data_IF_595687100095
#
_entry.id   IF_595687100095
#
_cell.length_a   1.000
_cell.length_b   1.000
_cell.length_c   1.000
_cell.angle_alpha   90.00
_cell.angle_beta   90.00
_cell.angle_gamma   90.00
#
_symmetry.space_group_name_H-M   'P 1'
#
loop_
_entity.id
_entity.type
_entity.pdbx_description
1 polymer ?
#
# COMPACT_ATOMS: atom_id res chain seq x y z
N UNK A 1 1.27 12.05 -9.07
CA UNK A 1 0.61 12.11 -7.94
C UNK A 1 0.22 11.00 -6.95
N UNK A 2 0.33 10.06 -7.44
CA UNK A 2 0.33 8.87 -6.65
C UNK A 2 1.52 8.03 -5.97
N UNK A 3 2.21 8.45 -6.37
CA UNK A 3 3.53 7.66 -5.18
C UNK A 3 3.16 8.18 -4.04
N UNK A 4 2.80 9.78 -4.09
CA UNK A 4 3.02 10.53 -2.62
C UNK A 4 1.71 9.98 -1.67
N UNK A 5 1.29 9.20 -1.73
CA UNK A 5 -0.10 8.58 -0.92
C UNK A 5 0.49 8.01 0.36
N UNK A 6 1.77 7.19 -0.37
CA UNK A 6 2.81 6.70 0.79
C UNK A 6 3.10 7.52 1.72
N UNK A 7 3.26 8.61 1.42
CA UNK A 7 4.00 9.54 2.21
C UNK A 7 3.40 9.94 3.37
N UNK A 8 2.07 9.74 2.98
CA UNK A 8 1.18 10.03 4.51
C UNK A 8 1.42 9.69 5.97
N UNK A 9 2.18 8.24 5.80
CA UNK A 9 2.04 7.20 6.48
C UNK A 9 4.06 6.83 7.59
N UNK A 10 4.83 7.94 6.84
CA UNK A 10 6.27 7.78 7.33
C UNK A 10 6.61 8.98 8.38
N UNK A 11 6.30 9.77 9.12
CA UNK A 11 6.38 10.23 10.15
C UNK A 11 6.19 10.37 11.83
N UNK A 12 6.84 8.83 11.71
CA UNK A 12 6.70 8.61 12.98
C UNK A 12 7.97 6.98 13.07
N UNK A 13 8.78 7.36 13.94
CA UNK A 13 10.01 6.23 14.59
C UNK A 13 11.21 5.82 14.36
N UNK A 14 12.28 5.59 14.80
CA UNK A 14 13.45 5.70 14.20
C UNK A 14 13.95 3.74 14.40
N UNK A 15 13.80 3.23 13.68
CA UNK A 15 14.55 2.15 13.65
C UNK A 15 15.56 1.18 14.41
N UNK A 16 15.50 -0.31 14.75
CA UNK A 16 16.65 -0.93 15.14
C UNK A 16 16.71 -2.04 14.05
N UNK A 17 17.69 -2.14 13.63
CA UNK A 17 18.20 -3.40 13.15
C UNK A 17 18.57 -4.43 13.59
N UNK A 18 18.44 -5.89 14.13
CA UNK A 18 19.37 -6.87 14.64
C UNK A 18 19.26 -7.99 13.09
N UNK A 19 20.87 -8.40 13.04
CA UNK A 19 21.45 -9.06 12.28
C UNK A 19 21.23 -10.73 12.24
N UNK A 20 21.13 -11.82 11.13
CA UNK A 20 20.64 -12.96 11.18
C UNK A 20 22.45 -14.12 10.93
N UNK A 21 22.43 -14.22 11.74
CA UNK A 21 23.76 -15.37 11.35
C UNK A 21 23.33 -16.63 11.13
N UNK A 22 23.44 -17.40 9.92
CA UNK A 22 22.82 -18.60 9.57
C UNK A 22 24.10 -19.73 9.64
N UNK A 23 24.45 -21.04 10.47
CA UNK A 23 25.02 -21.90 10.05
C UNK A 23 24.58 -23.41 9.67
N UNK A 24 24.92 -23.42 8.42
CA UNK A 24 24.24 -24.41 7.88
C UNK A 24 24.92 -26.07 8.36
N UNK A 25 24.59 -26.82 8.85
CA UNK A 25 24.83 -28.19 9.07
C UNK A 25 23.86 -29.51 8.17
N UNK A 26 24.09 -29.95 7.18
CA UNK A 26 23.26 -31.29 6.64
C UNK A 26 23.02 -32.25 7.48
N UNK A 27 21.88 -32.40 7.31
CA UNK A 27 21.31 -33.55 8.26
C UNK A 27 20.32 -34.46 7.04
N UNK A 28 21.05 -35.87 6.53
CA UNK A 28 20.33 -36.49 5.77
C UNK A 28 18.86 -37.06 7.08
N UNK A 29 17.69 -37.03 5.87
CA UNK A 29 17.00 -37.48 6.86
C UNK A 29 16.19 -38.66 5.40
N UNK A 30 16.19 -40.07 5.89
CA UNK A 30 15.85 -41.11 5.45
C UNK A 30 13.81 -41.06 5.22
N UNK A 31 13.13 -40.61 3.97
CA UNK A 31 11.69 -40.31 4.18
C UNK A 31 10.56 -41.57 4.57
N UNK A 32 10.50 -42.02 5.33
CA UNK A 32 9.49 -43.06 5.31
C UNK A 32 7.86 -42.07 5.54
N UNK A 33 7.23 -42.30 4.23
CA UNK A 33 5.90 -41.66 4.00
C UNK A 33 4.88 -42.49 5.17
N UNK A 34 4.45 -41.67 5.98
CA UNK A 34 3.05 -41.80 6.54
C UNK A 34 1.61 -41.13 6.12
N UNK A 35 0.93 -42.19 5.87
CA UNK A 35 -0.48 -41.81 4.97
C UNK A 35 -0.79 -40.32 5.70
N UNK A 36 -1.24 -39.78 5.04
CA UNK A 36 -1.76 -37.78 4.72
C UNK A 36 -3.41 -38.46 5.76
N UNK A 37 -2.77 -37.58 7.30
CA UNK A 37 -4.23 -37.85 8.20
C UNK A 37 -4.96 -36.52 7.63
N UNK A 38 -5.73 -36.53 7.70
CA UNK A 38 -7.29 -36.26 7.88
C UNK A 38 -7.14 -34.22 8.32
N UNK A 39 -7.49 -33.11 7.80
CA UNK A 39 -8.06 -31.71 7.43
C UNK A 39 -8.00 -31.50 8.75
N UNK A 40 -6.55 -31.39 9.74
CA UNK A 40 -6.74 -30.76 11.48
C UNK A 40 -7.05 -29.13 10.80
N UNK A 41 -8.07 -28.61 11.37
CA UNK A 41 -8.81 -27.77 12.05
C UNK A 41 -7.99 -27.35 12.56
N UNK A 42 -6.87 -26.50 12.58
CA UNK A 42 -5.79 -25.67 13.49
C UNK A 42 -6.89 -25.02 14.27
N UNK A 43 -7.58 -25.03 15.84
CA UNK A 43 -7.47 -24.46 16.49
C UNK A 43 -7.10 -22.99 16.28
N UNK A 44 -7.24 -22.12 16.02
CA UNK A 44 -7.14 -21.15 16.30
C UNK A 44 -6.88 -20.60 17.99
N UNK A 45 -5.86 -20.19 18.01
CA UNK A 45 -5.83 -19.44 19.80
C UNK A 45 -5.78 -18.50 20.49
N UNK A 46 -6.70 -17.63 21.33
CA UNK A 46 -6.36 -16.32 21.19
C UNK A 46 -4.65 -16.25 22.04
N UNK A 47 -4.10 -14.92 21.85
CA UNK A 47 -2.93 -14.07 22.06
C UNK A 47 -3.12 -13.52 23.09
N UNK A 48 -2.78 -14.06 24.27
CA UNK A 48 -2.54 -13.66 25.73
C UNK A 48 -2.66 -12.09 25.86
N UNK A 49 -1.88 -10.94 24.99
CA UNK A 49 -2.30 -9.45 24.81
C UNK A 49 -3.94 -9.29 24.23
N UNK A 50 -4.66 -10.00 24.05
CA UNK A 50 -5.54 -9.53 23.78
C UNK A 50 -6.86 -8.97 24.86
N UNK A 51 -7.71 -8.16 25.10
CA UNK A 51 -8.44 -7.83 26.38
C UNK A 51 -9.50 -8.90 26.05
N UNK A 52 -10.22 -9.27 27.04
CA UNK A 52 -11.57 -10.66 26.73
C UNK A 52 -12.80 -9.86 25.72
N UNK A 53 -12.86 -10.69 24.81
CA UNK A 53 -13.69 -10.16 23.67
C UNK A 53 -14.29 -11.15 23.05
N UNK A 54 -15.03 -10.64 21.87
CA UNK A 54 -15.26 -11.30 21.00
C UNK A 54 -14.33 -11.11 19.66
N UNK A 55 -14.09 -10.04 19.29
CA UNK A 55 -12.91 -9.73 18.80
C UNK A 55 -11.43 -9.72 19.45
N UNK A 56 -10.20 -10.97 18.59
CA UNK A 56 -9.03 -11.27 18.85
C UNK A 56 -8.60 -12.19 17.52
N UNK A 57 -7.12 -11.05 17.72
CA UNK A 57 -5.98 -11.94 17.27
C UNK A 57 -5.30 -12.64 17.55
N UNK A 58 -5.22 -14.08 16.67
CA UNK A 58 -4.31 -15.41 16.67
C UNK A 58 -2.49 -15.10 16.72
N UNK A 59 -1.80 -15.93 16.77
CA UNK A 59 -0.62 -15.88 16.58
C UNK A 59 -0.20 -16.12 15.57
N UNK A 60 -1.25 -16.58 14.05
CA UNK A 60 -0.47 -16.15 13.10
C UNK A 60 -0.72 -14.84 12.41
N UNK A 61 -0.55 -14.29 12.92
CA UNK A 61 -0.41 -12.69 12.71
C UNK A 61 0.71 -12.33 11.99
N UNK A 62 0.83 -11.73 10.86
CA UNK A 62 2.21 -11.13 10.73
C UNK A 62 2.81 -9.97 10.89
N UNK A 63 2.29 -9.40 11.84
CA UNK A 63 2.50 -7.77 12.13
C UNK A 63 2.38 -6.86 10.93
N UNK A 64 1.38 -7.25 10.15
CA UNK A 64 1.48 -5.81 9.39
C UNK A 64 1.14 -4.25 9.15
N UNK A 65 0.59 -3.96 9.95
CA UNK A 65 -0.15 -3.05 10.15
C UNK A 65 -1.35 -2.50 9.89
N UNK A 66 -2.36 -3.35 8.82
CA UNK A 66 -3.84 -3.74 8.28
C UNK A 66 -4.51 -2.95 9.57
N UNK A 67 -4.69 -3.72 10.51
CA UNK A 67 -5.95 -3.49 11.36
C UNK A 67 -5.94 -2.13 11.74
N UNK A 68 -4.73 -1.83 12.60
CA UNK A 68 -3.61 -0.53 13.11
C UNK A 68 -4.41 0.48 12.68
N UNK A 69 -4.31 0.66 11.22
CA UNK A 69 -4.53 1.75 10.68
C UNK A 69 -5.98 2.09 10.15
N UNK A 70 -6.80 0.52 9.96
CA UNK A 70 -8.34 0.20 9.72
C UNK A 70 -8.98 1.18 10.90
N UNK A 71 -8.72 0.74 12.32
CA UNK A 71 -9.66 1.14 13.33
C UNK A 71 -8.37 1.04 14.36
N UNK A 72 -7.34 2.19 14.99
CA UNK A 72 -6.61 2.43 15.68
C UNK A 72 -7.10 2.62 17.27
N UNK A 73 -8.44 2.77 17.29
CA UNK A 73 -9.18 2.63 19.09
C UNK A 73 -9.22 1.07 19.35
N UNK A 74 -9.40 -0.12 18.35
CA UNK A 74 -9.68 -1.34 18.71
C UNK A 74 -8.07 -2.09 18.30
N UNK A 75 -7.37 -1.62 17.54
CA UNK A 75 -6.04 -3.08 17.35
C UNK A 75 -4.79 -1.92 17.62
N UNK A 76 -4.08 -2.72 18.66
CA UNK A 76 -2.61 -2.03 18.71
C UNK A 76 -1.07 -2.92 18.39
N UNK A 77 -0.32 -2.71 18.57
CA UNK A 77 1.09 -3.34 18.32
C UNK A 77 1.43 -3.96 20.22
N UNK A 78 1.43 -5.28 20.52
CA UNK A 78 1.85 -5.57 21.65
C UNK A 78 2.42 -7.11 21.27
N UNK A 79 3.76 -7.06 22.20
CA UNK A 79 4.52 -8.69 21.63
C UNK A 79 4.46 -9.28 20.70
N UNK A 80 5.14 -7.61 19.25
CA UNK A 80 5.77 -7.97 18.25
C UNK A 80 4.80 -8.47 16.98
N UNK A 81 3.16 -8.37 17.19
CA UNK A 81 2.01 -8.33 16.75
C UNK A 81 0.90 -7.68 17.23
N UNK A 82 -0.35 -7.19 15.92
CA UNK A 82 -1.50 -6.67 16.60
C UNK A 82 -1.90 -7.70 17.57
N UNK A 83 -2.82 -6.73 18.69
CA UNK A 83 -3.65 -7.50 19.61
C UNK A 83 -4.58 -6.52 20.02
N UNK A 84 -6.23 -6.88 20.21
CA UNK A 84 -7.17 -5.90 20.51
C UNK A 84 -7.25 -5.27 22.13
N UNK A 85 -6.84 -4.32 22.17
CA UNK A 85 -6.74 -3.58 22.83
C UNK A 85 -8.20 -2.55 23.58
N UNK A 86 -8.93 -2.41 23.12
CA UNK A 86 -10.72 -2.17 23.55
C UNK A 86 -11.46 -3.12 22.71
N UNK A 87 -12.21 -3.13 23.19
CA UNK A 87 -13.59 -4.05 22.09
C UNK A 87 -14.91 -2.94 21.79
N UNK A 88 -15.20 -2.95 20.55
CA UNK A 88 -15.77 -1.49 20.43
C UNK A 88 -17.58 -2.11 20.93
N UNK A 89 -18.40 -0.96 20.58
CA UNK A 89 -19.65 -1.34 21.06
C UNK A 89 -20.48 -1.70 20.06
N UNK A 90 -21.30 -2.56 20.39
CA UNK A 90 -22.29 -3.26 19.55
C UNK A 90 -22.89 -2.18 18.58
N UNK A 91 -23.25 -2.59 17.71
CA UNK A 91 -23.86 -1.58 16.12
C UNK A 91 -22.93 -0.05 15.99
N UNK A 92 -21.19 0.08 16.53
CA UNK A 92 -20.87 0.84 16.65
C UNK A 92 -20.17 0.88 15.10
N UNK A 93 -19.46 1.98 14.53
CA UNK A 93 -19.10 2.39 13.66
C UNK A 93 -17.67 1.95 13.58
N UNK A 94 -16.93 1.60 15.09
CA UNK A 94 -15.80 1.44 15.47
C UNK A 94 -15.79 -0.19 15.07
N UNK A 95 -17.45 -0.68 15.94
CA UNK A 95 -17.54 -2.51 14.90
C UNK A 95 -17.15 -2.45 13.76
N UNK A 96 -18.11 -2.28 13.27
CA UNK A 96 -17.88 -1.77 11.71
C UNK A 96 -16.48 -2.08 10.91
N UNK A 97 -15.57 -0.94 11.84
CA UNK A 97 -14.50 -0.53 11.25
C UNK A 97 -13.37 -2.10 11.49
N UNK A 98 -13.40 -2.60 12.74
CA UNK A 98 -13.18 -3.99 12.96
C UNK A 98 -13.50 -5.23 12.50
N UNK A 99 -14.65 -5.11 12.18
CA UNK A 99 -15.46 -6.29 11.46
C UNK A 99 -14.67 -5.93 9.35
N UNK A 100 -14.31 -4.96 9.21
CA UNK A 100 -13.33 -4.48 7.93
C UNK A 100 -12.11 -5.00 8.51
N UNK A 101 -11.55 -4.73 9.27
CA UNK A 101 -10.23 -5.01 9.54
C UNK A 101 -9.82 -6.90 9.48
N UNK A 102 -11.16 -7.37 10.35
CA UNK A 102 -10.98 -8.78 9.89
C UNK A 102 -10.93 -9.30 8.64
N UNK A 103 -11.66 -8.56 7.95
CA UNK A 103 -11.78 -9.40 6.30
C UNK A 103 -10.34 -8.49 5.47
N UNK A 104 -10.09 -7.52 5.59
CA UNK A 104 -8.86 -6.68 5.23
C UNK A 104 -7.43 -7.77 5.67
N UNK A 105 -7.35 -8.44 6.65
CA UNK A 105 -6.66 -8.93 7.50
C UNK A 105 -6.03 -10.07 6.22
N UNK A 106 -4.37 -10.20 5.78
CA UNK A 106 -3.84 -10.55 4.94
C UNK A 106 -3.54 -12.25 5.37
N UNK A 107 -3.67 -12.42 6.47
CA UNK A 107 -3.62 -13.85 7.02
C UNK A 107 -4.64 -14.67 7.92
N UNK A 108 -5.69 -14.26 7.88
CA UNK A 108 -7.27 -14.32 8.31
C UNK A 108 -7.06 -14.25 10.23
N UNK A 109 -6.13 -13.35 10.58
CA UNK A 109 -5.33 -14.06 12.00
C UNK A 109 -6.46 -12.84 12.87
N UNK A 110 -7.32 -12.22 12.09
CA UNK A 110 -8.65 -11.36 13.26
C UNK A 110 -9.76 -12.17 13.18
N UNK A 111 -10.25 -12.72 13.97
CA UNK A 111 -11.26 -13.23 14.36
C UNK A 111 -12.83 -12.40 15.28
N UNK A 112 -13.90 -12.66 15.09
CA UNK A 112 -15.15 -12.20 16.15
C UNK A 112 -16.12 -13.44 16.19
N UNK A 113 -15.88 -14.00 17.22
CA UNK A 113 -16.75 -14.54 18.24
C UNK A 113 -16.37 -14.56 19.08
N UNK A 114 -17.68 -14.91 20.13
CA UNK A 114 -18.07 -15.13 21.44
C UNK A 114 -18.73 -16.43 21.75
N UNK A 115 -18.28 -16.67 23.05
CA UNK A 115 -19.00 -18.17 23.27
C UNK A 115 -20.81 -18.55 22.98
N UNK A 116 -21.37 -17.12 23.54
CA UNK A 116 -22.72 -16.87 23.05
C UNK A 116 -23.39 -16.80 21.78
N UNK A 117 -22.46 -16.95 20.71
CA UNK A 117 -22.98 -16.43 19.31
C UNK A 117 -22.35 -18.05 18.75
N UNK A 118 -23.59 -18.48 17.76
CA UNK A 118 -23.15 -19.67 16.61
C UNK A 118 -22.33 -19.66 15.91
N UNK A 119 -21.71 -20.31 15.20
CA UNK A 119 -21.06 -20.51 14.03
C UNK A 119 -21.55 -19.23 13.04
N UNK A 120 -22.65 -19.28 12.46
CA UNK A 120 -23.67 -18.66 11.57
C UNK A 120 -23.85 -17.36 11.88
N UNK A 121 -24.45 -17.13 13.47
CA UNK A 121 -24.09 -15.41 13.79
C UNK A 121 -22.94 -14.70 13.48
N UNK A 122 -21.78 -15.46 14.44
CA UNK A 122 -20.42 -14.78 14.10
C UNK A 122 -19.83 -14.67 12.40
N UNK A 123 -20.31 -15.66 11.46
CA UNK A 123 -19.85 -15.68 9.96
C UNK A 123 -21.00 -14.49 9.19
N UNK A 124 -21.80 -14.25 10.55
CA UNK A 124 -23.32 -12.94 9.52
C UNK A 124 -22.52 -11.76 9.63
N UNK A 125 -21.82 -11.38 10.61
CA UNK A 125 -20.94 -10.26 11.37
C UNK A 125 -19.65 -10.04 10.58
N UNK A 126 -19.28 -10.85 10.22
CA UNK A 126 -17.35 -11.02 9.57
C UNK A 126 -18.21 -10.58 8.09
N UNK A 127 -19.71 -11.02 7.70
CA UNK A 127 -19.80 -11.02 6.33
C UNK A 127 -20.20 -9.75 6.18
N UNK A 128 -20.66 -9.06 7.33
CA UNK A 128 -20.92 -7.62 7.00
C UNK A 128 -20.01 -6.15 6.37
N UNK A 129 -18.72 -6.61 7.69
CA UNK A 129 -17.33 -5.94 7.34
C UNK A 129 -16.65 -6.65 5.39
N UNK A 130 -16.93 -7.77 5.07
CA UNK A 130 -16.64 -8.00 3.99
C UNK A 130 -17.55 -7.43 2.71
N UNK A 131 -18.69 -7.41 2.72
CA UNK A 131 -19.85 -6.29 1.88
C UNK A 131 -19.57 -4.97 1.98
N UNK A 132 -18.68 -4.43 2.68
CA UNK A 132 -18.41 -2.99 2.77
C UNK A 132 -17.30 -2.65 2.10
N UNK A 133 -16.74 -2.97 1.06
CA UNK A 133 -15.87 -3.66 0.71
C UNK A 133 -16.70 -3.15 -1.33
N UNK A 134 -15.98 -2.55 -2.00
CA UNK A 134 -14.78 -1.22 -1.93
C UNK A 134 -15.66 -0.26 -1.11
N UNK A 135 -14.67 0.22 0.31
CA UNK A 135 -14.89 1.42 1.30
C UNK A 135 -14.54 2.61 0.87
N UNK A 136 -15.51 3.50 0.25
CA UNK A 136 -15.68 4.46 0.05
C UNK A 136 -14.09 5.80 1.04
N UNK A 137 -13.14 6.11 0.50
CA UNK A 137 -12.48 7.00 1.73
C UNK A 137 -13.29 8.75 0.98
N UNK A 138 -13.92 9.55 2.29
CA UNK A 138 -14.16 10.60 1.64
C UNK A 138 -14.17 11.62 1.56
N UNK A 139 -12.20 11.88 1.80
CA UNK A 139 -11.68 13.21 1.24
C UNK A 139 -10.65 13.01 -0.01
N UNK A 140 -11.87 12.26 -0.87
CA UNK A 140 -10.78 12.22 -2.17
C UNK A 140 -11.25 13.12 -3.21
N UNK A 141 -12.75 13.45 -3.05
CA UNK A 141 -13.81 14.33 -3.62
C UNK A 141 -13.62 15.22 -4.17
N UNK A 142 -12.71 15.70 -3.19
CA UNK A 142 -12.16 17.62 -3.28
C UNK A 142 -11.09 17.60 -4.79
N UNK A 143 -10.28 16.50 -4.30
CA UNK A 143 -9.73 16.42 -6.12
C UNK A 143 -10.59 16.01 -7.26
N UNK A 144 -11.53 16.06 -7.19
CA UNK A 144 -12.47 14.96 -8.28
C UNK A 144 -11.85 13.49 -8.72
N UNK A 145 -11.89 12.96 -7.90
CA UNK A 145 -11.29 11.54 -7.52
C UNK A 145 -12.27 10.84 -6.34
N UNK A 146 -12.85 9.67 -6.92
CA UNK A 146 -13.21 8.77 -5.90
C UNK A 146 -12.12 7.79 -5.65
N UNK A 147 -11.87 7.09 -4.16
CA UNK A 147 -10.75 6.39 -3.64
C UNK A 147 -11.38 5.29 -2.95
N UNK A 148 -11.64 4.49 -3.26
CA UNK A 148 -12.14 2.94 -2.54
C UNK A 148 -10.83 2.05 -1.87
N UNK A 149 -10.70 1.88 -0.59
CA UNK A 149 -10.00 0.72 -0.17
C UNK A 149 -11.00 -0.63 -0.35
N UNK A 150 -10.24 -1.39 -0.63
CA UNK A 150 -10.35 -2.79 -1.58
C UNK A 150 -10.55 -3.60 -0.28
N UNK A 151 -9.75 -3.62 1.10
CA UNK A 151 -9.74 -4.81 1.99
C UNK A 151 -9.23 -5.53 1.05
N UNK A 152 -9.39 -6.99 1.78
CA UNK A 152 -9.01 -8.36 1.50
C UNK A 152 -7.02 -8.65 0.93
N UNK A 153 -6.14 -7.90 1.81
CA UNK A 153 -4.66 -7.89 1.61
C UNK A 153 -4.29 -9.03 1.38
N UNK A 154 -2.93 -9.46 0.81
CA UNK A 154 -2.28 -10.88 0.67
C UNK A 154 -1.22 -11.02 1.64
N UNK A 155 -0.75 -12.34 1.98
CA UNK A 155 0.15 -12.34 2.66
C UNK A 155 1.03 -12.70 1.66
N UNK A 156 1.11 -12.73 0.43
CA UNK A 156 2.46 -12.97 -0.49
C UNK A 156 1.98 -11.95 -1.21
N UNK A 157 1.83 -10.15 -0.64
CA UNK A 157 2.16 -9.16 -0.76
C UNK A 157 2.67 -8.27 0.89
N UNK A 158 2.94 -9.05 1.92
CA UNK A 158 3.16 -8.29 3.14
C UNK A 158 2.09 -7.50 3.42
N UNK A 159 0.78 -7.45 3.24
CA UNK A 159 -0.25 -6.51 2.91
C UNK A 159 -0.25 -5.27 2.36
N UNK A 160 0.12 -5.36 1.11
CA UNK A 160 0.09 -4.29 0.10
C UNK A 160 -1.27 -3.83 0.06
N UNK A 161 -1.73 -2.28 0.24
CA UNK A 161 -2.60 -1.93 0.51
C UNK A 161 -3.48 -1.48 -1.01
N UNK A 162 -4.36 -2.69 -1.58
CA UNK A 162 -4.95 -2.08 -2.31
C UNK A 162 -6.19 -1.18 -2.44
N UNK A 163 -5.36 0.09 -3.67
CA UNK A 163 -7.17 0.93 -3.85
C UNK A 163 -7.82 0.60 -5.22
N UNK A 164 -8.72 1.15 -5.27
CA UNK A 164 -9.56 1.37 -6.41
C UNK A 164 -9.48 3.16 -6.85
N UNK A 165 -8.87 3.73 -7.27
CA UNK A 165 -9.20 4.91 -7.84
C UNK A 165 -10.27 5.46 -8.91
N UNK A 166 -11.39 6.00 -9.01
CA UNK A 166 -12.13 6.34 -10.55
C UNK A 166 -12.18 7.98 -10.24
N UNK A 167 -11.94 8.07 -11.56
CA UNK A 167 -11.81 9.93 -11.49
C UNK A 167 -13.14 10.16 -12.23
N UNK A 168 -13.55 10.99 -11.51
CA UNK A 168 -15.31 11.44 -11.21
C UNK A 168 -15.70 11.94 -12.26
N UNK A 169 -14.59 13.13 -13.23
CA UNK A 169 -15.03 13.50 -14.14
C UNK A 169 -15.37 12.48 -15.93
N UNK A 170 -14.07 11.44 -15.89
CA UNK A 170 -13.84 10.43 -16.91
C UNK A 170 -14.59 9.36 -16.56
N UNK A 171 -14.71 9.15 -16.00
CA UNK A 171 -15.70 7.86 -15.11
C UNK A 171 -14.21 6.93 -15.46
N UNK A 172 -13.25 6.77 -15.67
CA UNK A 172 -11.69 6.10 -15.89
C UNK A 172 -11.39 5.34 -14.63
N UNK A 173 -11.43 4.20 -14.38
CA UNK A 173 -10.62 3.81 -12.88
C UNK A 173 -9.24 2.95 -13.45
N UNK A 174 -8.71 3.23 -12.26
CA UNK A 174 -7.08 2.48 -11.76
C UNK A 174 -7.33 1.88 -10.67
N UNK A 175 -6.92 0.22 -10.60
CA UNK A 175 -6.72 -0.46 -9.51
C UNK A 175 -5.21 0.35 -8.91
N UNK A 176 -4.94 0.02 -8.03
CA UNK A 176 -3.47 0.64 -7.65
C UNK A 176 -3.14 -1.19 -6.23
N UNK A 177 -2.45 -1.68 -6.80
CA UNK A 177 -1.74 -2.70 -6.20
C UNK A 177 -3.20 -3.51 -5.78
N UNK A 178 -3.04 -4.82 -5.38
CA UNK A 178 -3.81 -5.85 -5.68
C UNK A 178 -4.40 -6.26 -4.83
N UNK A 179 -5.71 -6.57 -4.10
CA UNK A 179 -5.99 -7.52 -3.02
C UNK A 179 -5.87 -9.46 -3.84
N UNK A 180 -6.20 -9.97 -2.41
CA UNK A 180 -6.35 -11.23 -2.78
C UNK A 180 -7.44 -11.38 -3.38
N UNK A 181 -7.92 -12.45 -5.16
CA UNK A 181 -8.80 -12.05 -6.03
C UNK A 181 -10.09 -12.93 -4.93
N UNK A 182 -11.24 -12.31 -5.33
CA UNK A 182 -12.46 -12.93 -4.85
C UNK A 182 -13.46 -12.67 -5.83
N UNK A 183 -14.43 -13.42 -6.64
CA UNK A 183 -15.18 -13.23 -7.64
C UNK A 183 -16.12 -11.40 -6.61
N UNK A 184 -16.56 -12.33 -6.21
CA UNK A 184 -17.44 -11.50 -5.16
C UNK A 184 -16.93 -9.71 -5.22
N UNK A 185 -15.52 -9.55 -4.43
CA UNK A 185 -14.77 -8.64 -4.70
C UNK A 185 -14.67 -7.77 -6.27
N UNK A 186 -14.67 -8.82 -7.13
CA UNK A 186 -14.85 -7.88 -8.59
C UNK A 186 -16.00 -7.70 -9.16
N UNK A 187 -17.27 -8.21 -8.65
CA UNK A 187 -18.45 -8.20 -9.01
C UNK A 187 -18.64 -6.60 -7.82
N UNK A 188 -18.15 -6.53 -6.98
CA UNK A 188 -18.54 -5.24 -6.16
C UNK A 188 -17.50 -4.07 -6.83
N UNK A 189 -16.39 -4.33 -7.51
CA UNK A 189 -15.62 -3.40 -7.76
C UNK A 189 -16.40 -2.66 -9.45
N UNK A 190 -17.26 -3.80 -9.91
CA UNK A 190 -17.57 -3.93 -11.58
C UNK A 190 -18.85 -2.77 -11.27
N UNK A 191 -19.81 -3.23 -10.36
CA UNK A 191 -20.68 -2.39 -10.01
C UNK A 191 -20.17 -0.71 -9.16
N UNK A 192 -19.41 -0.95 -8.65
CA UNK A 192 -18.93 0.91 -8.65
C UNK A 192 -18.29 1.89 -9.91
N UNK A 193 -17.80 0.89 -10.34
CA UNK A 193 -16.78 1.51 -11.96
C UNK A 193 -17.04 1.09 -13.29
N UNK A 194 -17.96 -0.21 -13.49
CA UNK A 194 -17.71 -0.48 -14.64
C UNK A 194 -16.75 -1.23 -15.10
N UNK A 195 -15.90 -0.49 -15.85
CA UNK A 195 -14.47 -1.03 -16.24
C UNK A 195 -13.70 -0.44 -15.35
N UNK A 196 -12.24 -1.76 -14.73
CA UNK A 196 -10.63 -0.97 -14.54
C UNK A 196 -9.76 -0.91 -15.77
N UNK A 197 -9.81 0.12 -16.13
CA UNK A 197 -8.39 0.17 -17.42
C UNK A 197 -7.20 -0.21 -17.07
N UNK A 198 -6.54 0.10 -15.52
CA UNK A 198 -5.25 0.00 -15.61
C UNK A 198 -5.14 -0.72 -14.56
N UNK A 199 -4.31 -2.08 -13.91
CA UNK A 199 -3.78 -2.31 -12.90
C UNK A 199 -2.25 -1.27 -12.24
N UNK A 200 -2.41 -0.37 -11.64
CA UNK A 200 -0.83 0.14 -11.40
C UNK A 200 0.04 -0.81 -9.78
N UNK A 201 0.59 -0.95 -10.49
CA UNK A 201 2.14 -1.95 -9.26
C UNK A 201 2.68 -1.17 -8.80
N UNK A 202 2.54 -1.01 -8.08
CA UNK A 202 3.79 0.09 -7.04
C UNK A 202 5.41 -0.30 -7.06
N UNK A 203 5.32 -1.75 -6.32
CA UNK A 203 6.62 -2.67 -6.30
C UNK A 203 6.51 -4.19 -6.67
N UNK A 204 7.91 -4.79 -6.51
CA UNK A 204 7.37 -6.30 -7.35
C UNK A 204 7.58 -7.12 -6.34
N UNK A 205 7.53 -6.54 -4.59
CA UNK A 205 6.72 -7.01 -3.60
C UNK A 205 5.81 -7.09 -3.13
N UNK A 206 4.53 -5.80 -4.09
CA UNK A 206 3.38 -5.50 -3.62
C UNK A 206 2.63 -6.22 -4.61
N UNK A 207 2.52 -7.49 -5.52
CA UNK A 207 2.34 -7.80 -6.87
C UNK A 207 0.91 -8.70 -6.90
N UNK A 208 0.28 -9.38 -5.69
CA UNK A 208 -0.12 -10.58 -5.01
C UNK A 208 -1.35 -10.38 -5.90
N UNK A 209 -1.47 -11.87 -6.55
CA UNK A 209 -3.00 -12.23 -7.82
C UNK A 209 -2.60 -10.96 -8.81
N UNK A 210 -1.55 -10.31 -9.15
CA UNK A 210 -1.85 -9.40 -10.14
C UNK A 210 -2.55 -9.37 -11.73
N UNK A 211 -1.94 -10.98 -11.86
CA UNK A 211 -1.90 -12.04 -13.43
C UNK A 211 -3.67 -12.10 -13.07
N UNK A 212 -4.15 -12.69 -12.13
CA UNK A 212 -5.57 -13.29 -12.07
C UNK A 212 -6.22 -11.93 -12.00
N UNK A 213 -6.41 -10.76 -11.17
CA UNK A 213 -7.03 -9.51 -11.64
C UNK A 213 -7.06 -9.30 -13.02
N UNK A 214 -5.87 -8.72 -13.65
CA UNK A 214 -5.67 -8.39 -15.18
C UNK A 214 -6.50 -9.39 -16.21
N UNK A 215 -6.36 -10.97 -15.96
CA UNK A 215 -6.99 -11.80 -16.57
C UNK A 215 -8.60 -11.43 -16.63
N UNK A 216 -9.27 -11.24 -15.29
CA UNK A 216 -10.56 -11.40 -14.96
C UNK A 216 -11.24 -9.92 -15.22
N UNK A 217 -10.45 -8.36 -15.20
CA UNK A 217 -11.16 -7.52 -15.24
C UNK A 217 -10.41 -7.40 -16.86
N UNK A 218 -9.92 -8.11 -17.08
CA UNK A 218 -9.17 -7.27 -18.41
C UNK A 218 -8.72 -6.15 -18.88
N UNK A 219 -8.18 -5.44 -17.80
CA UNK A 219 -7.24 -4.47 -17.37
C UNK A 219 -5.72 -4.72 -17.86
N UNK A 220 -5.24 -3.47 -18.02
CA UNK A 220 -3.60 -3.70 -18.42
C UNK A 220 -2.73 -3.46 -16.90
N UNK A 221 -1.35 -4.44 -16.84
CA UNK A 221 -0.84 -3.84 -15.51
C UNK A 221 -0.14 -3.08 -16.02
N UNK A 222 0.45 -2.15 -15.32
CA UNK A 222 1.61 -1.22 -15.45
C UNK A 222 2.27 -1.64 -13.83
N UNK A 223 3.31 -1.37 -14.80
CA UNK A 223 4.90 -1.23 -13.14
C UNK A 223 6.25 -0.59 -14.01
N UNK A 224 6.91 -0.14 -13.11
CA UNK A 224 7.99 0.24 -13.97
C UNK A 224 9.11 -0.62 -14.32
N UNK A 225 10.06 -0.23 -15.16
CA UNK A 225 10.92 -1.36 -15.43
C UNK A 225 11.80 -2.18 -14.79
N UNK A 226 11.97 -1.06 -13.54
CA UNK A 226 13.50 -1.59 -12.78
C UNK A 226 12.64 -2.97 -11.94
N UNK A 227 11.63 -2.28 -11.17
CA UNK A 227 10.49 -3.43 -10.44
C UNK A 227 9.90 -4.58 -11.32
N UNK A 228 10.16 -4.84 -12.69
CA UNK A 228 8.96 -6.00 -13.60
C UNK A 228 10.07 -7.17 -13.25
N UNK A 229 11.11 -7.64 -12.62
CA UNK A 229 11.84 -8.86 -12.04
C UNK A 229 10.84 -9.73 -11.10
N UNK A 230 10.23 -10.85 -11.81
CA UNK A 230 9.56 -11.68 -10.93
C UNK A 230 10.41 -11.99 -9.99
N UNK A 231 11.94 -12.37 -10.02
CA UNK A 231 12.89 -12.68 -8.49
C UNK A 231 12.97 -11.76 -7.53
N UNK A 232 12.35 -10.51 -7.51
CA UNK A 232 11.89 -9.67 -6.88
C UNK A 232 10.88 -9.62 -5.51
N UNK A 233 9.73 -10.32 -6.07
CA UNK A 233 8.69 -10.50 -5.55
C UNK A 233 8.43 -11.52 -4.49
N UNK A 234 7.73 -10.91 -3.47
CA UNK A 234 7.99 -11.88 -2.42
C UNK A 234 7.60 -13.44 -2.29
N UNK A 235 6.82 -13.78 -3.17
CA UNK A 235 6.81 -15.74 -3.66
C UNK A 235 6.83 -15.37 -4.69
N UNK A 236 7.18 -16.71 -5.58
CA UNK A 236 7.54 -17.32 -6.60
C UNK A 236 6.14 -17.12 -7.95
N UNK A 237 5.42 -17.85 -6.97
CA UNK A 237 3.82 -17.17 -7.05
C UNK A 237 2.96 -16.18 -7.81
N UNK A 238 3.38 -15.25 -7.07
CA UNK A 238 3.45 -13.55 -6.93
C UNK A 238 4.01 -12.81 -8.15
N UNK A 239 5.04 -13.64 -8.25
CA UNK A 239 5.96 -13.08 -9.74
C UNK A 239 5.64 -13.23 -10.74
N UNK A 240 5.15 -14.40 -10.86
CA UNK A 240 4.83 -15.09 -12.09
C UNK A 240 4.06 -14.17 -13.37
N UNK A 241 4.36 -13.99 -14.30
CA UNK A 241 4.42 -12.93 -15.37
C UNK A 241 4.49 -11.14 -15.18
N UNK A 242 5.01 -10.93 -13.89
CA UNK A 242 5.73 -9.71 -13.97
C UNK A 242 6.45 -8.81 -14.66
N UNK A 243 7.52 -9.24 -15.56
CA UNK A 243 8.42 -9.18 -16.71
C UNK A 243 7.40 -9.38 -18.07
N UNK A 244 6.00 -9.57 -17.84
CA UNK A 244 5.09 -9.85 -18.90
C UNK A 244 4.27 -9.15 -18.84
N UNK A 245 4.15 -7.96 -18.01
CA UNK A 245 3.17 -6.58 -17.68
C UNK A 245 3.13 -5.68 -18.88
N UNK A 246 1.84 -5.63 -19.38
CA UNK A 246 1.89 -4.70 -20.41
C UNK A 246 2.03 -3.66 -20.75
N UNK A 247 2.27 -2.78 -19.85
CA UNK A 247 3.40 -1.59 -19.56
C UNK A 247 4.14 -1.35 -18.58
N UNK A 248 5.63 -1.20 -19.55
CA UNK A 248 6.77 -1.25 -18.35
C UNK A 248 6.82 0.72 -18.78
N UNK A 249 7.01 1.18 -17.16
CA UNK A 249 7.44 2.63 -17.02
C UNK A 249 8.53 2.73 -17.24
N UNK A 250 9.32 3.54 -17.61
CA UNK A 250 10.65 4.57 -17.83
C UNK A 250 10.76 5.61 -17.33
N UNK A 251 12.46 5.89 -16.71
CA UNK A 251 12.11 7.28 -16.17
C UNK A 251 11.99 7.49 -14.69
N UNK A 252 11.66 9.03 -14.74
CA UNK A 252 11.40 9.14 -12.98
C UNK A 252 10.07 10.06 -12.98
N UNK A 253 8.99 9.55 -13.94
CA UNK A 253 7.68 10.11 -13.86
C UNK A 253 7.54 11.83 -14.03
N UNK A 254 6.90 12.40 -13.54
CA UNK A 254 5.53 11.77 -13.05
C UNK A 254 4.69 11.21 -14.12
N UNK A 255 4.15 9.74 -14.08
CA UNK A 255 3.00 9.33 -14.79
C UNK A 255 1.55 9.91 -14.22
N UNK A 256 0.98 10.20 -15.57
CA UNK A 256 -0.96 9.96 -14.94
C UNK A 256 -1.67 8.92 -15.10
N UNK A 257 -1.92 8.28 -14.41
CA UNK A 257 -2.57 6.79 -15.25
C UNK A 257 -4.36 7.52 -16.00
N UNK A 258 -4.47 8.82 -15.44
CA UNK A 258 -5.97 9.53 -16.13
C UNK A 258 -5.51 10.23 -16.91
N UNK A 259 -4.76 10.71 -17.74
CA UNK A 259 -4.46 11.65 -18.72
C UNK A 259 -3.79 10.74 -19.95
N UNK A 260 -4.23 10.40 -21.01
CA UNK A 260 -3.61 9.81 -22.13
C UNK A 260 -3.13 8.06 -21.73
N UNK A 261 -2.48 7.83 -23.19
CA UNK A 261 -2.22 6.35 -23.18
C UNK A 261 -0.88 6.52 -21.73
N UNK A 262 -1.16 5.32 -20.86
CA UNK A 262 0.35 5.24 -20.32
C UNK A 262 1.36 4.05 -21.45
N UNK A 263 2.37 4.58 -21.63
CA UNK A 263 3.29 4.06 -22.34
C UNK A 263 3.95 4.97 -23.88
N UNK A 264 3.37 6.15 -23.98
CA UNK A 264 3.52 7.18 -24.79
C UNK A 264 3.61 8.32 -24.58
N UNK A 265 3.31 8.54 -23.00
CA UNK A 265 3.69 9.85 -21.98
C UNK A 265 5.45 8.93 -21.84
N UNK A 266 6.22 8.05 -22.01
CA UNK A 266 7.38 7.54 -21.61
C UNK A 266 8.64 8.52 -22.08
N UNK A 267 8.42 9.56 -23.03
CA UNK A 267 9.41 10.54 -23.67
C UNK A 267 9.41 11.78 -23.50
N UNK A 268 8.67 12.23 -22.81
CA UNK A 268 8.05 13.84 -22.49
C UNK A 268 8.15 14.17 -21.17
N UNK A 269 9.87 14.05 -20.61
CA UNK A 269 10.68 14.83 -19.72
C UNK A 269 12.02 15.44 -20.15
N UNK A 270 11.95 16.14 -21.15
CA UNK A 270 13.03 17.00 -21.65
C UNK A 270 12.97 18.25 -21.41
N UNK A 271 13.59 18.83 -19.99
CA UNK A 271 14.03 19.95 -19.90
C UNK A 271 13.89 21.27 -19.44
N UNK A 272 14.38 22.15 -18.63
CA UNK A 272 14.21 22.95 -18.33
C UNK A 272 14.08 24.60 -19.26
N UNK A 273 13.12 25.09 -18.82
CA UNK A 273 12.31 26.87 -19.19
C UNK A 273 13.77 26.96 -20.23
N UNK A 274 13.30 27.37 -21.75
CA UNK A 274 13.85 27.95 -22.78
C UNK A 274 13.81 29.68 -22.33
N UNK A 275 14.88 30.12 -21.94
CA UNK A 275 14.67 31.55 -21.73
C UNK A 275 14.76 31.96 -23.83
N UNK A 276 14.19 32.81 -23.94
CA UNK A 276 14.24 33.39 -24.78
C UNK A 276 15.79 34.24 -25.23
N UNK A 277 16.21 34.35 -26.81
CA UNK A 277 17.10 34.84 -27.14
C UNK A 277 17.61 33.89 -28.57
N UNK A 278 17.68 34.43 -29.59
CA UNK A 278 17.45 35.46 -30.38
C UNK A 278 18.47 35.20 -31.61
N UNK A 279 18.13 35.32 -32.75
CA UNK A 279 17.88 35.38 -34.57
C UNK A 279 19.02 35.61 -34.65
N UNK A 280 19.89 34.63 -35.51
CA UNK A 280 21.08 34.80 -36.77
C UNK A 280 21.42 33.53 -37.60
N UNK A 281 20.91 33.20 -38.31
CA UNK A 281 22.21 32.38 -39.93
C UNK A 281 22.71 33.94 -40.06
N UNK A 282 24.03 33.76 -40.89
CA UNK A 282 24.59 32.60 -41.64
C UNK A 282 26.01 32.28 -41.90
N UNK A 283 26.61 31.22 -42.56
CA UNK A 283 27.00 30.78 -43.88
C UNK A 283 28.06 29.83 -43.58
N UNK A 284 28.13 29.49 -44.48
CA UNK A 284 29.05 27.66 -44.87
C UNK A 284 30.30 28.49 -45.28
N UNK A 285 31.17 27.11 -44.82
CA UNK A 285 32.70 27.18 -46.17
C UNK A 285 33.15 25.67 -45.25
N UNK A 286 34.12 25.04 -46.23
CA UNK A 286 34.17 23.39 -46.45
C UNK A 286 35.57 23.28 -45.89
N UNK A 287 35.66 21.50 -45.46
CA UNK A 287 36.73 20.46 -46.13
C UNK A 287 37.95 20.77 -44.58
N UNK A 288 38.12 19.18 -44.70
CA UNK A 288 39.10 18.67 -44.47
C UNK A 288 39.54 18.13 -42.47
N UNK A 289 39.84 17.22 -42.43
CA UNK A 289 40.67 15.96 -42.79
C UNK A 289 41.05 14.95 -41.21
N UNK A 290 40.71 13.83 -40.82
CA UNK A 290 41.51 12.96 -40.25
C UNK A 290 41.38 12.61 -39.04
N UNK A 291 41.61 11.58 -38.21
CA UNK A 291 42.09 11.35 -37.47
C UNK A 291 41.16 9.92 -36.70
N UNK A 292 41.45 8.91 -36.53
CA UNK A 292 41.35 7.65 -36.08
C UNK A 292 42.12 7.72 -34.28
N UNK A 293 41.30 7.36 -33.50
CA UNK A 293 41.76 6.61 -31.95
C UNK A 293 40.82 6.41 -31.36
N UNK A 294 39.92 5.19 -30.90
CA UNK A 294 39.43 4.63 -29.74
C UNK A 294 39.95 4.93 -28.56
N UNK A 295 38.79 4.90 -27.31
CA UNK A 295 39.42 4.77 -26.03
C UNK A 295 38.15 3.95 -25.42
N UNK A 296 38.10 3.28 -24.11
CA UNK A 296 37.09 2.40 -23.87
C UNK A 296 36.12 2.77 -22.76
N UNK A 297 34.99 2.73 -22.60
CA UNK A 297 34.04 3.06 -21.63
C UNK A 297 34.47 3.17 -20.36
N UNK A 298 34.72 4.64 -19.19
CA UNK A 298 34.64 4.98 -18.36
C UNK A 298 33.63 4.49 -17.01
N UNK A 299 34.49 3.97 -16.15
CA UNK A 299 33.61 3.77 -15.00
C UNK A 299 32.75 4.50 -14.40
N UNK A 300 31.81 3.78 -14.13
CA UNK A 300 30.81 5.15 -13.37
C UNK A 300 31.31 5.21 -11.82
N UNK A 301 31.43 6.55 -11.42
CA UNK A 301 31.46 7.06 -10.05
C UNK A 301 30.56 6.88 -9.13
N UNK A 302 31.10 6.08 -8.03
CA UNK A 302 30.11 5.77 -7.31
C UNK A 302 29.66 7.13 -6.21
N UNK A 303 28.35 7.69 -6.26
CA UNK A 303 28.06 8.82 -5.41
C UNK A 303 28.57 8.73 -3.45
N UNK A 304 29.19 9.34 -3.24
CA UNK A 304 29.64 10.10 -1.85
C UNK A 304 28.32 10.21 -0.93
N UNK A 305 28.19 9.33 -0.14
CA UNK A 305 27.50 9.94 1.21
C UNK A 305 27.56 11.28 1.59
N UNK A 306 26.86 11.93 1.72
CA UNK A 306 26.93 13.64 2.20
C UNK A 306 26.58 13.37 4.07
N UNK A 307 27.83 14.56 3.93
CA UNK A 307 28.06 14.88 5.19
C UNK A 307 27.33 15.11 6.05
N UNK A 308 26.96 15.19 7.40
CA UNK A 308 26.43 15.87 8.24
C UNK A 308 26.53 17.00 8.50
N UNK A 309 26.08 18.63 8.36
CA UNK A 309 25.91 19.58 8.98
C UNK A 309 25.32 19.81 9.90
N UNK A 310 25.81 20.79 11.37
CA UNK A 310 25.35 21.03 12.34
C UNK A 310 24.48 21.59 12.88
N UNK A 311 23.67 21.53 13.86
CA UNK A 311 22.57 22.60 14.34
C UNK A 311 22.90 24.03 15.19
N UNK A 312 22.49 25.00 14.47
CA UNK A 312 22.88 26.25 15.12
C UNK A 312 21.18 26.78 15.39
N UNK A 313 21.03 27.16 16.42
CA UNK A 313 20.06 28.21 17.01
C UNK A 313 19.47 28.97 17.06
N UNK A 314 18.26 29.20 17.74
CA UNK A 314 17.06 30.06 17.99
C UNK A 314 17.74 31.22 18.64
N UNK A 315 16.70 32.39 18.53
CA UNK A 315 16.68 33.64 19.29
C UNK A 315 15.34 33.75 19.82
N UNK A 316 15.06 33.69 21.31
CA UNK A 316 14.31 34.08 21.48
C UNK A 316 14.22 35.90 21.72
N UNK A 317 13.07 36.02 21.72
CA UNK A 317 12.73 37.84 22.66
C UNK A 317 11.37 38.40 22.06
N UNK A 318 10.55 38.25 23.51
CA UNK A 318 9.51 39.42 24.07
C UNK A 318 8.02 39.86 23.15
N UNK A 319 7.41 40.09 23.40
CA UNK A 319 7.19 40.28 25.05
C UNK A 319 6.08 41.32 25.29
N UNK A 320 4.67 41.77 24.77
CA UNK A 320 3.80 42.55 25.68
C UNK A 320 2.39 42.14 25.19
N UNK A 321 1.14 41.55 25.82
CA UNK A 321 1.50 41.87 27.56
C UNK A 321 -0.02 43.12 27.11
N UNK A 322 -1.31 42.50 28.18
CA UNK A 322 -2.37 43.02 28.36
C UNK A 322 -3.66 43.07 27.82
N UNK A 323 -4.74 42.64 27.72
CA UNK A 323 -5.72 42.59 29.38
C UNK A 323 -6.63 41.71 29.67
N UNK A 324 -7.29 40.88 30.80
CA UNK A 324 -7.96 41.51 30.95
C UNK A 324 -8.17 42.45 32.44
N UNK A 325 -9.59 42.01 32.68
CA UNK A 325 -11.27 41.39 33.29
C UNK A 325 -12.31 41.94 33.38
N UNK A 326 -13.12 41.44 33.31
CA UNK A 326 -14.31 41.25 34.47
C UNK A 326 -15.69 40.40 33.30
N UNK A 327 -16.27 39.70 34.02
CA UNK A 327 -17.21 39.29 35.03
C UNK A 327 -18.48 39.69 34.65
N UNK A 328 -19.74 38.62 35.51
CA UNK A 328 -20.90 38.63 35.59
C UNK A 328 -22.02 38.33 34.24
N UNK A 329 -23.08 37.26 34.50
CA UNK A 329 -23.66 37.27 35.92
C UNK A 329 -25.00 36.53 35.45
N UNK A 330 -25.36 35.49 35.88
CA UNK A 330 -27.03 34.86 35.96
C UNK A 330 -28.29 35.02 35.28
N UNK A 331 -29.08 33.53 35.08
CA UNK A 331 -30.46 33.67 34.99
C UNK A 331 -31.25 33.65 33.69
N UNK A 332 -31.79 33.07 33.06
CA UNK A 332 -32.97 32.38 33.61
C UNK A 332 -33.97 31.35 32.69
N UNK A 333 -34.46 31.02 32.95
CA UNK A 333 -35.59 29.80 32.71
C UNK A 333 -36.21 30.33 31.24
N UNK A 334 -36.68 29.61 30.16
CA UNK A 334 -37.31 29.12 29.02
C UNK A 334 -37.70 28.19 28.62
#
# INVERSE_FOLDING_TARGET
>A
MLLKMKCLNFEAFPGTQHACTSSRQHLRVSASVQPESSQRVELREKRKQNVPGPFWVDSSCINCDTCRWIEPSVFHADGGQSAVHHQPSEGSEEEAAALRAVTACPTGSIHFSNEEMTRVQASAKVREGAVSFPYLFPKARELGLEIYHLGYHSRDSFAATPWLVRNAETDLAVMVDTPRYSSKLKRAILDRVGEVKYIFLTHSHDVADHNKWAQELGAKRVIHECEADPSLAMTKEAGLGLDECEIKLQGEGPWDPFEGALGDQAAVAAGPHAGRRGDALPTRGPRTGGGLHGRPPGVCPSARAPRHLPVHQLPAARGSGRGAPAVGGRHGRG
#
